data_IF_369507599731
#
_entry.id   IF_369507599731
#
_cell.length_a   1.000
_cell.length_b   1.000
_cell.length_c   1.000
_cell.angle_alpha   90.00
_cell.angle_beta   90.00
_cell.angle_gamma   90.00
#
_symmetry.space_group_name_H-M   'P 1'
#
loop_
_entity.id
_entity.type
_entity.pdbx_description
1 polymer ?
#
# COMPACT_ATOMS: atom_id res chain seq x y z
N UNK A 1 -11.23 55.02 47.68
CA UNK A 1 -10.27 56.41 48.36
C UNK A 1 -9.01 56.52 46.91
N UNK A 2 -9.63 58.03 46.48
CA UNK A 2 -8.52 58.11 45.53
C UNK A 2 -7.16 59.03 45.75
N UNK A 3 -6.31 58.28 45.39
CA UNK A 3 -4.73 59.19 45.52
C UNK A 3 -4.52 59.30 43.65
N UNK A 4 -4.30 60.15 43.14
CA UNK A 4 -3.25 61.16 42.66
C UNK A 4 -1.69 60.41 42.82
N UNK A 5 -0.81 61.56 41.51
CA UNK A 5 -0.22 62.62 40.88
C UNK A 5 -0.43 62.16 39.02
N UNK A 6 -0.24 62.97 38.19
CA UNK A 6 -0.01 64.03 37.55
C UNK A 6 1.71 64.30 37.64
N UNK A 7 2.05 64.09 36.49
CA UNK A 7 2.99 65.02 35.98
C UNK A 7 3.52 65.10 34.48
N UNK A 8 3.61 66.14 34.00
CA UNK A 8 3.70 66.46 32.70
C UNK A 8 4.64 67.10 31.80
N UNK A 9 5.24 67.53 30.98
CA UNK A 9 6.66 68.67 30.33
C UNK A 9 7.74 67.55 30.19
N UNK A 10 8.09 68.01 29.38
CA UNK A 10 8.84 68.83 28.08
C UNK A 10 9.04 68.34 26.69
N UNK A 11 9.54 68.97 25.44
CA UNK A 11 9.36 68.94 24.71
C UNK A 11 11.26 69.29 24.11
N UNK A 12 10.86 68.44 22.86
CA UNK A 12 12.04 68.92 21.87
C UNK A 12 13.78 69.18 21.50
N UNK A 13 14.30 68.72 20.47
CA UNK A 13 14.64 68.28 19.50
C UNK A 13 15.86 67.97 19.15
N UNK A 14 16.39 67.25 17.85
CA UNK A 14 17.45 67.33 17.07
C UNK A 14 18.52 66.49 17.29
N UNK A 15 18.86 65.72 16.31
CA UNK A 15 19.50 65.63 15.39
C UNK A 15 20.01 64.53 14.17
N UNK A 16 19.55 64.35 13.24
CA UNK A 16 19.61 63.16 12.02
C UNK A 16 21.41 62.75 11.83
N UNK A 17 21.47 61.71 11.74
CA UNK A 17 21.94 60.38 11.10
C UNK A 17 22.12 59.05 11.31
N UNK A 18 21.20 58.40 9.84
CA UNK A 18 21.97 57.16 9.68
C UNK A 18 22.23 55.94 10.26
N UNK A 19 21.42 55.02 10.44
CA UNK A 19 21.71 53.51 9.54
C UNK A 19 20.62 52.55 9.14
N UNK A 20 20.45 52.34 7.86
CA UNK A 20 19.24 51.49 6.97
C UNK A 20 19.13 50.12 7.26
N UNK A 21 18.38 49.48 8.41
CA UNK A 21 18.67 48.08 8.13
C UNK A 21 17.58 47.92 7.08
N UNK A 22 18.09 46.71 6.20
CA UNK A 22 16.77 45.92 5.57
C UNK A 22 16.58 44.71 6.27
N UNK A 23 15.56 44.87 7.92
CA UNK A 23 15.10 43.77 8.51
C UNK A 23 13.74 43.50 7.50
N UNK A 24 14.28 42.43 6.36
CA UNK A 24 12.93 41.42 6.21
C UNK A 24 11.61 41.24 6.66
N UNK A 25 10.48 41.45 6.15
CA UNK A 25 9.07 41.03 6.64
C UNK A 25 9.37 39.78 7.01
N UNK A 26 8.73 39.03 8.08
CA UNK A 26 8.67 37.75 8.74
C UNK A 26 7.25 37.60 8.21
N UNK A 27 7.36 36.24 7.07
CA UNK A 27 5.73 36.50 6.77
C UNK A 27 5.83 34.95 7.52
N UNK A 28 4.91 35.00 8.44
CA UNK A 28 4.77 33.81 9.15
C UNK A 28 3.78 32.97 8.21
N UNK A 29 4.35 31.92 7.49
CA UNK A 29 3.73 30.65 7.10
C UNK A 29 3.38 29.77 8.30
N UNK A 30 2.70 29.61 8.88
CA UNK A 30 1.95 28.56 9.94
C UNK A 30 2.82 27.47 9.47
N UNK A 31 3.58 26.67 11.06
CA UNK A 31 3.88 25.76 11.13
C UNK A 31 3.05 24.35 10.76
N UNK A 32 2.47 24.15 9.61
CA UNK A 32 2.36 22.58 9.29
C UNK A 32 3.18 21.21 10.40
N UNK A 33 2.61 21.23 11.38
CA UNK A 33 3.48 20.39 12.49
C UNK A 33 4.10 19.18 11.12
N UNK A 34 5.69 19.11 11.43
CA UNK A 34 6.05 18.65 11.13
C UNK A 34 5.97 16.74 12.18
N UNK A 35 6.04 16.12 10.83
CA UNK A 35 6.23 14.40 11.53
C UNK A 35 7.27 14.02 13.32
N UNK A 36 7.20 14.14 14.03
CA UNK A 36 8.32 13.54 15.13
C UNK A 36 9.90 12.59 14.54
N UNK A 37 10.16 12.82 14.18
CA UNK A 37 11.83 12.69 13.91
C UNK A 37 11.70 10.72 14.52
N UNK A 38 12.01 9.99 13.79
CA UNK A 38 11.87 8.51 14.15
C UNK A 38 11.69 7.39 12.82
N UNK A 39 10.58 7.72 11.69
CA UNK A 39 10.23 7.07 10.59
C UNK A 39 10.89 7.67 9.43
N UNK A 40 11.98 6.69 8.84
CA UNK A 40 12.23 6.43 7.64
C UNK A 40 10.94 6.44 6.41
N UNK A 41 10.87 7.74 6.43
CA UNK A 41 9.59 7.84 5.35
C UNK A 41 9.82 7.16 4.39
N UNK A 42 8.77 6.35 3.72
CA UNK A 42 8.64 5.47 2.58
C UNK A 42 8.36 6.90 1.40
N UNK A 43 9.85 7.07 0.50
CA UNK A 43 9.65 8.72 -0.17
C UNK A 43 8.49 8.44 -0.68
N UNK A 44 7.81 8.01 -1.19
CA UNK A 44 7.18 7.64 -2.74
C UNK A 44 5.03 7.90 -1.70
N UNK A 45 5.08 7.73 -0.71
CA UNK A 45 3.78 7.57 -0.06
C UNK A 45 4.15 8.14 0.81
N UNK A 46 3.20 8.96 1.69
CA UNK A 46 2.46 9.67 2.94
C UNK A 46 2.04 8.34 4.26
N UNK A 47 1.02 7.60 3.17
CA UNK A 47 0.31 6.99 3.97
C UNK A 47 1.14 5.99 4.69
N UNK A 48 -0.05 5.37 5.94
CA UNK A 48 0.67 3.94 6.69
C UNK A 48 0.82 3.03 5.85
N UNK A 49 1.89 2.45 6.48
CA UNK A 49 2.28 1.25 5.29
C UNK A 49 2.57 0.35 6.59
N UNK A 50 2.08 -1.03 5.96
CA UNK A 50 3.27 -2.34 6.64
C UNK A 50 4.12 -3.25 5.60
N UNK A 51 5.12 -3.14 5.36
CA UNK A 51 6.06 -3.00 4.55
C UNK A 51 6.84 -4.56 5.02
N UNK A 52 6.81 -5.56 4.38
CA UNK A 52 8.14 -7.00 4.36
C UNK A 52 9.70 -6.19 5.12
N UNK A 53 10.03 -6.59 5.97
CA UNK A 53 11.33 -6.22 6.01
C UNK A 53 12.19 -7.25 5.43
N UNK A 54 13.07 -6.65 4.67
CA UNK A 54 14.39 -7.05 3.89
C UNK A 54 15.36 -7.86 4.88
N UNK A 55 15.65 -9.42 4.32
CA UNK A 55 15.38 -10.69 5.32
C UNK A 55 16.29 -11.59 4.63
N UNK A 56 17.11 -12.21 5.39
CA UNK A 56 18.11 -13.19 5.43
C UNK A 56 16.96 -14.67 4.43
N UNK A 57 17.19 -14.73 3.06
CA UNK A 57 16.30 -16.05 2.19
C UNK A 57 16.67 -17.35 2.79
N UNK A 58 15.20 -17.80 3.52
CA UNK A 58 15.48 -19.26 4.05
C UNK A 58 14.21 -18.93 4.95
N UNK A 59 13.66 -18.25 5.70
CA UNK A 59 12.07 -19.29 6.41
C UNK A 59 10.70 -18.74 5.44
N UNK A 60 10.11 -19.59 4.80
CA UNK A 60 9.18 -19.71 4.39
C UNK A 60 7.83 -19.80 5.44
N UNK A 61 7.84 -19.34 6.50
CA UNK A 61 7.32 -19.25 7.90
C UNK A 61 7.43 -18.26 8.69
N UNK A 62 8.14 -17.45 8.19
CA UNK A 62 8.52 -16.31 8.81
C UNK A 62 7.70 -15.16 8.01
N UNK A 63 6.73 -13.80 8.85
CA UNK A 63 6.43 -13.22 8.01
C UNK A 63 7.26 -11.58 9.00
N UNK A 64 8.07 -10.82 8.57
CA UNK A 64 8.60 -9.65 8.91
C UNK A 64 7.56 -8.51 8.60
N UNK A 65 7.37 -7.57 9.51
CA UNK A 65 6.48 -6.55 8.74
C UNK A 65 7.45 -5.54 9.43
N UNK A 66 7.31 -4.20 9.09
CA UNK A 66 7.92 -3.08 9.67
C UNK A 66 6.80 -1.91 9.45
N UNK A 67 6.11 -1.28 10.45
CA UNK A 67 5.56 -0.09 10.14
C UNK A 67 6.05 1.19 9.51
N UNK A 68 5.69 1.56 8.51
CA UNK A 68 6.17 3.16 7.70
C UNK A 68 5.19 4.01 8.16
N UNK A 69 5.50 5.57 7.97
CA UNK A 69 4.74 6.66 7.76
C UNK A 69 3.73 6.70 9.34
N UNK A 70 3.69 5.98 10.39
CA UNK A 70 3.17 5.59 11.53
C UNK A 70 4.29 4.58 12.37
N UNK A 71 3.23 5.30 13.97
CA UNK A 71 4.09 4.43 14.97
C UNK A 71 3.00 3.64 15.83
N UNK A 72 2.53 2.30 15.63
CA UNK A 72 1.54 1.21 16.00
C UNK A 72 2.65 0.33 17.32
N UNK A 73 1.89 0.58 18.40
CA UNK A 73 2.48 -0.20 19.50
C UNK A 73 2.75 -2.09 18.99
N UNK A 74 1.58 -2.30 18.30
CA UNK A 74 1.23 -3.81 18.01
C UNK A 74 0.78 -3.58 16.63
N UNK A 75 1.35 -5.57 15.83
CA UNK A 75 0.50 -5.41 14.93
C UNK A 75 -0.55 -6.59 14.87
N UNK A 76 -1.76 -6.39 14.87
CA UNK A 76 -2.85 -7.95 14.20
C UNK A 76 -2.45 -8.43 13.61
N UNK A 77 -2.30 -10.12 13.82
CA UNK A 77 -2.47 -11.07 12.43
C UNK A 77 -3.18 -11.62 12.80
N UNK A 78 -4.18 -11.65 11.70
CA UNK A 78 -5.03 -12.51 11.33
C UNK A 78 -5.01 -13.63 9.92
N UNK A 79 -5.21 -14.77 11.36
CA UNK A 79 -5.28 -16.46 10.20
C UNK A 79 -6.12 -16.69 9.42
N UNK A 80 -5.90 -17.68 8.56
CA UNK A 80 -6.79 -17.82 7.15
C UNK A 80 -7.76 -18.55 7.95
N UNK A 81 -8.32 -19.54 9.14
CA UNK A 81 -9.33 -20.14 9.63
C UNK A 81 -10.12 -19.57 10.42
N UNK A 82 -11.78 -20.02 9.56
CA UNK A 82 -12.69 -18.94 10.62
C UNK A 82 -13.03 -18.44 11.87
N UNK A 83 -12.89 -19.42 12.60
CA UNK A 83 -12.27 -19.63 14.11
C UNK A 83 -10.82 -18.51 15.12
N UNK A 84 -9.78 -18.65 13.76
CA UNK A 84 -8.73 -17.73 14.15
C UNK A 84 -9.16 -16.88 14.44
N UNK A 85 -8.27 -16.70 15.97
CA UNK A 85 -7.82 -14.95 16.41
C UNK A 85 -6.97 -14.02 16.12
N UNK A 86 -7.29 -13.18 15.83
CA UNK A 86 -5.87 -12.32 15.71
C UNK A 86 -4.75 -12.22 17.21
N UNK A 87 -3.71 -12.81 16.25
CA UNK A 87 -2.71 -12.38 17.30
C UNK A 87 -2.08 -11.41 17.39
N UNK A 88 -1.77 -10.64 18.03
CA UNK A 88 -1.39 -8.94 18.86
C UNK A 88 -0.16 -9.15 18.96
N UNK A 89 1.24 -8.90 17.95
CA UNK A 89 2.56 -8.70 17.81
C UNK A 89 3.27 -7.26 18.42
N UNK A 90 3.53 -7.18 19.36
CA UNK A 90 4.17 -5.94 19.54
C UNK A 90 5.48 -5.51 18.99
N UNK A 91 5.54 -4.34 18.49
CA UNK A 91 6.71 -3.40 17.53
C UNK A 91 7.91 -3.38 18.51
N UNK A 92 9.01 -3.37 17.79
CA UNK A 92 10.31 -3.45 18.10
C UNK A 92 10.67 -2.93 17.27
N UNK A 93 12.06 -2.69 17.49
CA UNK A 93 12.92 -1.64 16.25
C UNK A 93 13.01 -2.24 15.45
N UNK A 94 12.86 -3.43 14.97
CA UNK A 94 13.21 -4.19 14.05
C UNK A 94 12.08 -4.38 13.12
N UNK A 95 11.08 -3.52 13.55
CA UNK A 95 9.71 -4.48 13.10
C UNK A 95 8.95 -5.48 14.15
N UNK A 96 8.25 -6.14 13.70
CA UNK A 96 7.66 -7.19 14.01
C UNK A 96 8.18 -8.63 13.11
N UNK A 97 8.10 -9.91 14.10
CA UNK A 97 8.29 -11.42 13.44
C UNK A 97 6.82 -11.91 13.80
N UNK A 98 6.38 -12.68 13.01
CA UNK A 98 5.22 -13.57 13.14
C UNK A 98 5.56 -14.55 12.05
N UNK A 99 5.37 -16.10 13.14
CA UNK A 99 5.45 -17.47 12.75
C UNK A 99 3.75 -18.13 12.23
N UNK A 100 3.91 -18.47 10.99
CA UNK A 100 2.60 -19.39 10.84
C UNK A 100 2.68 -20.69 12.01
N UNK A 101 1.58 -20.63 12.13
CA UNK A 101 1.70 -22.38 12.98
C UNK A 101 1.49 -23.08 11.87
N UNK A 102 2.08 -24.34 12.11
CA UNK A 102 2.56 -25.66 11.24
C UNK A 102 1.19 -26.41 11.05
N UNK A 103 1.21 -26.37 9.63
CA UNK A 103 0.05 -26.59 9.02
C UNK A 103 -1.15 -25.72 8.25
N UNK A 104 -0.92 -24.62 8.95
CA UNK A 104 -1.72 -23.63 8.45
C UNK A 104 -1.04 -22.56 7.42
N UNK A 105 -1.19 -22.68 6.30
CA UNK A 105 -0.42 -21.79 5.08
C UNK A 105 -1.78 -21.20 4.49
N UNK A 106 -1.86 -20.35 3.50
CA UNK A 106 -2.58 -19.66 2.64
C UNK A 106 -2.41 -17.93 3.41
N UNK A 107 -3.29 -17.45 2.99
CA UNK A 107 -3.36 -15.94 2.97
C UNK A 107 -3.56 -15.51 5.25
N UNK A 108 -2.74 -14.63 5.30
CA UNK A 108 -2.81 -14.13 6.69
C UNK A 108 -3.13 -12.79 6.52
N UNK A 109 -4.06 -11.92 7.14
CA UNK A 109 -4.17 -10.55 6.95
C UNK A 109 -3.57 -9.59 8.17
N UNK A 110 -2.26 -8.78 7.69
CA UNK A 110 -2.28 -8.03 9.12
C UNK A 110 -2.53 -6.46 8.71
N UNK A 111 -2.56 -5.82 10.09
CA UNK A 111 -2.94 -4.87 9.78
C UNK A 111 -2.33 -4.47 11.95
N UNK A 112 -2.66 -2.87 11.48
CA UNK A 112 -2.20 -2.23 12.73
C UNK A 112 -2.86 -0.84 12.67
N UNK A 113 -2.74 -0.32 14.08
CA UNK A 113 -3.83 0.44 14.20
C UNK A 113 -3.26 1.84 15.38
N UNK A 114 -3.37 2.96 14.95
CA UNK A 114 -2.75 4.33 15.76
C UNK A 114 -3.91 5.55 15.87
N UNK A 115 -4.26 5.64 17.52
CA UNK A 115 -5.33 6.75 17.66
C UNK A 115 -4.13 8.05 18.50
N UNK A 116 -4.53 9.01 17.68
CA UNK A 116 -3.83 10.30 18.66
C UNK A 116 -5.00 11.51 18.45
N UNK A 117 -5.17 11.90 19.33
CA UNK A 117 -6.51 13.05 19.44
C UNK A 117 -7.44 12.40 18.38
N UNK A 118 -8.34 13.30 17.76
CA UNK A 118 -9.11 12.84 16.51
C UNK A 118 -8.59 12.35 15.63
N UNK A 119 -7.58 11.75 15.47
CA UNK A 119 -6.91 11.01 14.17
C UNK A 119 -7.25 9.41 14.14
N UNK A 120 -7.48 8.88 13.93
CA UNK A 120 -7.44 6.86 13.46
C UNK A 120 -6.38 7.06 12.09
N UNK A 121 -5.47 5.78 12.46
CA UNK A 121 -4.55 5.71 11.09
C UNK A 121 -4.76 4.36 11.22
N UNK A 122 -4.94 3.19 9.96
CA UNK A 122 -5.33 2.27 10.07
C UNK A 122 -3.82 1.23 8.96
N UNK A 123 -3.26 0.39 8.90
CA UNK A 123 -2.34 0.15 7.60
C UNK A 123 -2.70 -1.25 7.86
N UNK A 124 -2.37 -1.53 6.61
CA UNK A 124 -3.16 -3.13 6.33
C UNK A 124 -2.23 -4.09 5.07
N UNK A 125 -2.11 -5.08 4.98
CA UNK A 125 -1.42 -5.81 3.97
C UNK A 125 -1.68 -7.29 4.13
N UNK A 126 -1.65 -8.05 3.34
CA UNK A 126 -1.82 -9.88 3.16
C UNK A 126 -0.41 -10.46 3.14
N UNK A 127 -0.18 -11.70 3.69
CA UNK A 127 1.13 -12.26 3.46
C UNK A 127 0.71 -13.99 3.05
N UNK A 128 1.07 -14.41 2.06
CA UNK A 128 1.01 -15.79 1.77
C UNK A 128 1.64 -16.71 2.36
N UNK A 129 1.60 -17.43 2.59
CA UNK A 129 2.57 -18.81 3.25
C UNK A 129 2.11 -20.05 2.35
N UNK A 130 3.31 -20.35 1.71
CA UNK A 130 3.00 -21.73 0.61
C UNK A 130 2.39 -22.92 1.43
N UNK A 131 2.05 -23.13 2.88
CA UNK A 131 1.17 -24.29 3.13
C UNK A 131 -0.15 -24.52 2.49
N UNK A 132 -0.95 -25.72 2.46
CA UNK A 132 -2.47 -25.44 2.08
C UNK A 132 -2.94 -25.05 3.37
N UNK A 133 -4.14 -24.22 3.09
CA UNK A 133 -5.10 -23.13 3.86
C UNK A 133 -6.01 -23.18 3.42
N UNK A 134 -7.39 -22.70 3.88
CA UNK A 134 -8.51 -22.49 3.21
C UNK A 134 -8.44 -21.35 2.56
N UNK A 135 -9.52 -21.00 1.69
CA UNK A 135 -9.26 -19.81 0.62
C UNK A 135 -9.63 -18.64 1.48
N UNK A 136 -9.48 -17.90 0.57
CA UNK A 136 -9.76 -16.17 1.64
C UNK A 136 -10.98 -15.90 2.17
N UNK A 137 -11.63 -16.58 1.39
CA UNK A 137 -13.15 -15.73 1.45
C UNK A 137 -14.07 -15.58 3.03
N UNK A 138 -13.67 -16.24 3.62
CA UNK A 138 -13.64 -16.36 4.81
C UNK A 138 -12.66 -15.00 6.16
N UNK A 139 -11.66 -15.32 5.79
CA UNK A 139 -10.62 -13.66 6.24
C UNK A 139 -11.21 -12.55 5.54
N UNK A 140 -11.19 -12.23 4.32
CA UNK A 140 -11.48 -11.01 3.87
C UNK A 140 -13.12 -10.63 4.30
N UNK A 141 -13.89 -11.30 5.01
CA UNK A 141 -15.38 -11.37 4.97
C UNK A 141 -15.30 -10.67 6.55
N UNK A 142 -14.75 -11.10 7.24
CA UNK A 142 -14.57 -10.80 8.79
C UNK A 142 -14.25 -9.18 9.17
N UNK A 143 -14.78 -8.72 10.32
CA UNK A 143 -14.92 -7.73 10.12
C UNK A 143 -13.36 -6.99 11.12
N UNK A 144 -12.70 -5.40 10.64
CA UNK A 144 -11.14 -5.66 10.29
C UNK A 144 -11.14 -4.15 11.73
N UNK A 145 -12.05 -3.17 11.79
CA UNK A 145 -12.14 -2.03 12.47
C UNK A 145 -13.07 -1.48 11.72
N UNK A 146 -12.96 0.08 12.67
CA UNK A 146 -14.20 0.91 12.18
C UNK A 146 -13.88 1.32 10.75
N UNK A 147 -13.15 1.85 10.00
CA UNK A 147 -12.95 2.33 8.39
C UNK A 147 -12.26 1.18 8.01
N UNK A 148 -12.72 0.15 7.12
CA UNK A 148 -12.36 -0.84 6.32
C UNK A 148 -12.01 -0.87 4.77
N UNK A 149 -10.93 -0.90 4.75
CA UNK A 149 -10.66 -1.40 3.40
C UNK A 149 -9.94 -2.46 2.49
N UNK A 150 -10.90 -3.39 2.07
CA UNK A 150 -10.79 -4.99 1.65
C UNK A 150 -10.65 -4.99 0.11
N UNK A 151 -9.63 -5.73 -0.59
CA UNK A 151 -10.04 -6.35 -1.43
C UNK A 151 -10.45 -7.15 -1.65
N UNK A 152 -11.61 -7.44 -2.69
CA UNK A 152 -12.79 -8.78 -2.42
C UNK A 152 -12.31 -10.00 -2.60
N UNK A 153 -11.05 -9.84 -3.60
CA UNK A 153 -10.50 -10.98 -3.76
C UNK A 153 -8.79 -11.02 -3.64
N UNK A 154 -8.24 -11.84 -3.17
CA UNK A 154 -6.67 -11.71 -3.42
C UNK A 154 -6.04 -12.76 -4.39
N UNK A 155 -5.17 -12.27 -5.40
CA UNK A 155 -4.49 -13.39 -5.87
C UNK A 155 -4.88 -14.76 -5.56
N UNK A 156 -5.06 -15.74 -6.55
CA UNK A 156 -4.76 -17.36 -6.21
C UNK A 156 -3.89 -17.94 -6.99
N UNK A 157 -2.94 -18.87 -6.94
CA UNK A 157 -2.97 -19.76 -7.69
C UNK A 157 -2.17 -19.05 -8.74
N UNK A 158 -0.37 -18.94 -8.74
CA UNK A 158 0.57 -17.55 -9.77
C UNK A 158 0.22 -16.26 -10.44
N UNK A 159 -1.60 -16.38 -9.63
CA UNK A 159 -2.18 -14.84 -10.09
C UNK A 159 -1.36 -13.76 -9.17
N UNK A 160 -1.75 -12.53 -9.36
CA UNK A 160 -0.96 -11.53 -9.14
C UNK A 160 -1.63 -10.33 -9.44
N UNK A 161 -1.62 -9.34 -8.50
CA UNK A 161 -1.88 -7.28 -9.22
C UNK A 161 -1.49 -7.67 -10.64
N UNK A 162 -2.20 -7.23 -11.39
CA UNK A 162 -1.36 -6.45 -12.63
C UNK A 162 -1.67 -5.47 -12.92
N UNK A 163 -0.61 -4.92 -13.81
CA UNK A 163 -1.42 -3.33 -14.54
C UNK A 163 -2.10 -3.69 -15.44
N UNK A 164 -3.05 -2.36 -15.49
CA UNK A 164 -4.27 -2.21 -16.47
C UNK A 164 -5.39 -3.46 -15.97
N UNK A 165 -5.15 -4.04 -15.38
CA UNK A 165 -6.56 -4.91 -14.06
C UNK A 165 -7.05 -3.92 -13.78
N UNK A 166 -8.69 -4.11 -13.28
CA UNK A 166 -9.36 -3.64 -12.36
C UNK A 166 -9.60 -4.57 -11.11
N UNK A 167 -9.64 -4.17 -9.68
CA UNK A 167 -9.32 -5.00 -8.85
C UNK A 167 -10.89 -4.09 -8.12
N UNK A 168 -12.05 -5.05 -7.06
CA UNK A 168 -12.93 -4.14 -6.35
C UNK A 168 -12.42 -4.06 -5.09
N UNK A 169 -12.36 -3.55 -4.62
CA UNK A 169 -12.25 -3.01 -2.75
C UNK A 169 -13.54 -2.11 -2.86
N UNK A 170 -14.15 -3.32 -1.35
CA UNK A 170 -14.63 -3.26 -0.44
C UNK A 170 -14.54 -1.94 0.85
N UNK A 171 -15.20 -0.10 0.72
CA UNK A 171 -15.17 0.44 2.29
C UNK A 171 -16.43 0.68 2.98
N UNK A 172 -15.75 0.39 4.10
CA UNK A 172 -17.05 0.03 4.89
C UNK A 172 -16.86 1.03 6.04
N UNK A 173 -17.84 1.38 6.75
CA UNK A 173 -17.74 2.26 7.98
C UNK A 173 -18.40 1.56 9.33
N UNK A 174 -17.99 0.89 9.93
CA UNK A 174 -18.26 0.62 11.41
C UNK A 174 -19.60 -0.56 10.69
N UNK A 175 -19.07 -1.34 9.62
CA UNK A 175 -19.57 -2.47 9.02
C UNK A 175 -20.88 -2.55 8.15
N UNK A 176 -20.90 -0.92 7.93
CA UNK A 176 -21.83 -0.46 6.57
C UNK A 176 -21.37 -0.17 5.28
N UNK A 177 -21.76 -0.31 4.12
CA UNK A 177 -21.02 -0.08 3.31
C UNK A 177 -20.83 1.85 2.95
N UNK A 178 -19.15 2.15 2.95
CA UNK A 178 -19.58 3.62 2.08
C UNK A 178 -19.55 4.02 1.11
N UNK A 179 -20.92 4.29 0.68
CA UNK A 179 -20.83 4.62 -0.82
C UNK A 179 -20.15 6.21 -1.16
N UNK A 180 -19.93 6.59 -2.69
CA UNK A 180 -18.97 7.71 -2.72
C UNK A 180 -17.98 8.27 -1.98
N UNK A 181 -17.33 7.08 -1.31
CA UNK A 181 -15.81 7.65 -0.82
C UNK A 181 -14.63 7.53 -1.95
N UNK A 182 -13.97 8.09 -1.20
CA UNK A 182 -12.51 8.42 -2.42
C UNK A 182 -11.55 7.64 -2.13
N UNK A 183 -11.44 6.67 -2.97
CA UNK A 183 -10.19 5.62 -2.91
C UNK A 183 -9.24 5.82 -3.93
N UNK A 184 -7.82 6.19 -3.08
CA UNK A 184 -6.91 7.05 -3.67
C UNK A 184 -5.76 5.43 -4.34
N UNK A 185 -4.97 5.46 -5.20
CA UNK A 185 -4.62 4.42 -5.89
C UNK A 185 -2.86 5.62 -5.72
N UNK A 186 -1.62 5.34 -5.51
CA UNK A 186 -0.74 5.13 -5.42
C UNK A 186 0.63 3.98 -5.55
N UNK A 187 1.33 4.01 -6.41
CA UNK A 187 2.33 3.34 -7.02
C UNK A 187 3.78 3.65 -6.43
N UNK A 188 4.68 2.60 -6.76
CA UNK A 188 5.80 3.09 -6.28
C UNK A 188 6.90 3.82 -7.27
N UNK A 189 6.34 3.91 -8.75
CA UNK A 189 6.89 4.68 -9.79
C UNK A 189 6.26 6.01 -9.95
N UNK A 190 5.36 6.73 -8.34
CA UNK A 190 4.56 7.87 -8.45
C UNK A 190 3.48 8.24 -9.59
N UNK A 191 2.91 6.89 -10.11
CA UNK A 191 1.09 7.33 -10.27
C UNK A 191 0.06 7.35 -9.25
N UNK A 192 -0.38 7.90 -9.68
CA UNK A 192 -1.66 8.65 -8.53
C UNK A 192 -3.12 8.99 -9.20
N UNK A 193 -3.85 7.95 -8.88
CA UNK A 193 -5.57 7.94 -9.63
C UNK A 193 -6.42 7.63 -8.06
N UNK A 194 -7.66 8.20 -8.98
CA UNK A 194 -8.38 8.14 -7.45
C UNK A 194 -9.87 7.52 -8.06
N UNK A 195 -10.71 6.55 -7.87
CA UNK A 195 -12.02 6.39 -7.71
C UNK A 195 -12.88 6.22 -6.78
N UNK A 196 -14.01 5.98 -6.95
CA UNK A 196 -15.30 6.20 -5.93
C UNK A 196 -15.89 5.19 -5.84
N UNK A 197 -16.69 4.64 -4.82
CA UNK A 197 -17.19 3.62 -4.58
C UNK A 197 -18.83 3.98 -4.99
N UNK A 198 -19.22 2.96 -5.35
CA UNK A 198 -20.77 2.76 -5.51
C UNK A 198 -21.44 2.45 -4.05
N UNK A 199 -22.66 2.78 -4.72
CA UNK A 199 -24.04 2.43 -3.41
C UNK A 199 -23.28 0.93 -2.66
N UNK A 200 -22.90 0.13 -3.25
CA UNK A 200 -22.51 -1.40 -2.39
C UNK A 200 -21.36 -0.98 -2.07
N UNK A 201 -20.85 -0.01 -1.89
CA UNK A 201 -19.62 0.44 -1.11
C UNK A 201 -18.31 0.27 -2.00
N UNK A 202 -18.67 0.03 -3.12
CA UNK A 202 -16.99 -1.07 -4.06
C UNK A 202 -16.66 0.27 -4.82
N UNK A 203 -15.03 0.47 -4.64
CA UNK A 203 -14.64 0.90 -5.95
C UNK A 203 -14.10 -0.05 -7.04
N UNK A 204 -13.57 0.32 -8.13
CA UNK A 204 -13.33 -0.53 -8.90
C UNK A 204 -12.00 0.11 -9.86
N UNK A 205 -10.21 -0.20 -8.78
CA UNK A 205 -9.42 -0.33 -8.67
C UNK A 205 -8.38 -0.41 -9.77
N UNK A 206 -8.49 0.74 -11.16
CA UNK A 206 -7.20 0.05 -11.75
C UNK A 206 -5.99 0.11 -11.56
N UNK A 207 -5.08 -1.39 -11.97
CA UNK A 207 -3.78 -0.63 -11.45
C UNK A 207 -2.91 0.17 -12.80
N UNK A 208 -1.71 0.98 -12.47
CA UNK A 208 -1.33 1.88 -13.42
C UNK A 208 -0.50 0.79 -14.30
N UNK A 209 -0.12 1.34 -15.70
CA UNK A 209 1.04 0.74 -16.41
C UNK A 209 1.74 1.55 -16.84
N UNK A 210 2.52 1.65 -15.38
CA UNK A 210 3.80 2.20 -14.97
C UNK A 210 5.25 1.83 -15.18
N UNK A 211 5.20 0.26 -14.68
CA UNK A 211 6.39 0.02 -14.72
C UNK A 211 6.88 -0.04 -16.14
N UNK A 212 8.49 0.49 -15.81
CA UNK A 212 8.99 0.54 -17.17
C UNK A 212 9.80 -0.37 -17.56
N UNK A 213 9.50 -1.36 -18.65
CA UNK A 213 9.98 -2.27 -19.39
C UNK A 213 11.57 -2.52 -19.25
N UNK A 214 12.51 -3.49 -18.35
CA UNK A 214 13.38 -3.05 -18.03
C UNK A 214 14.09 -3.97 -19.49
N UNK A 215 14.74 -3.46 -19.96
CA UNK A 215 15.65 -4.35 -21.00
C UNK A 215 16.20 -5.78 -20.94
N UNK A 216 16.31 -6.61 -21.43
CA UNK A 216 16.62 -7.86 -21.48
C UNK A 216 18.20 -7.38 -20.50
N UNK A 217 18.74 -7.75 -19.06
CA UNK A 217 19.82 -7.74 -19.17
C UNK A 217 21.26 -8.11 -19.87
N UNK A 218 22.00 -7.49 -19.90
CA UNK A 218 22.85 -7.98 -20.95
C UNK A 218 23.50 -8.80 -20.22
N UNK A 219 23.85 -10.21 -20.77
CA UNK A 219 24.46 -11.41 -20.20
C UNK A 219 25.50 -11.40 -18.99
N UNK A 220 25.32 -11.28 -17.92
CA UNK A 220 25.97 -11.43 -16.87
C UNK A 220 25.33 -11.47 -15.42
N UNK A 221 24.21 -10.79 -14.91
CA UNK A 221 23.69 -10.90 -13.75
C UNK A 221 22.02 -10.74 -13.76
N UNK A 222 21.46 -11.91 -13.92
CA UNK A 222 20.09 -11.83 -13.99
C UNK A 222 19.82 -12.19 -12.24
N UNK A 223 19.18 -11.06 -12.26
CA UNK A 223 18.58 -10.81 -11.09
C UNK A 223 16.87 -11.78 -11.04
N UNK A 224 16.90 -12.95 -10.70
CA UNK A 224 16.25 -13.85 -11.32
C UNK A 224 14.94 -14.07 -10.68
N UNK A 225 14.19 -12.44 -10.55
CA UNK A 225 12.94 -12.52 -10.10
C UNK A 225 11.96 -11.90 -11.11
N UNK A 226 10.63 -12.24 -11.25
CA UNK A 226 9.76 -11.28 -12.32
C UNK A 226 9.29 -9.88 -11.43
N UNK A 227 9.43 -8.41 -12.06
CA UNK A 227 9.50 -7.41 -11.97
C UNK A 227 8.39 -7.66 -10.79
N UNK A 228 8.43 -6.55 -9.98
CA UNK A 228 7.49 -6.36 -9.06
C UNK A 228 7.29 -4.61 -8.44
N UNK A 229 6.40 -4.09 -8.47
CA UNK A 229 6.47 -2.61 -7.86
C UNK A 229 5.21 -2.68 -6.67
N UNK A 230 5.63 -1.82 -5.78
CA UNK A 230 4.69 -1.40 -4.55
C UNK A 230 3.34 -0.30 -4.62
N UNK A 231 2.39 -0.78 -4.10
CA UNK A 231 1.42 0.24 -4.73
C UNK A 231 0.82 0.15 -3.01
N UNK A 232 -0.22 1.56 -2.88
CA UNK A 232 -0.81 1.51 -1.57
C UNK A 232 -2.96 1.81 -2.25
N UNK A 233 -3.43 1.50 -1.61
CA UNK A 233 -4.81 2.07 -1.63
C UNK A 233 -5.18 2.47 -0.44
N UNK A 234 -5.69 3.54 -0.16
CA UNK A 234 -6.25 4.53 0.64
C UNK A 234 -7.59 5.29 0.73
N UNK A 235 -8.46 5.25 1.87
CA UNK A 235 -9.16 6.22 1.99
C UNK A 235 -9.54 6.86 3.18
N UNK A 236 -9.61 7.94 3.14
CA UNK A 236 -9.83 9.25 3.84
C UNK A 236 -11.73 9.31 4.55
N UNK A 237 -11.88 8.84 5.45
CA UNK A 237 -13.30 9.28 6.08
C UNK A 237 -13.22 10.30 7.60
N UNK A 238 -13.88 11.23 7.07
CA UNK A 238 -14.27 12.28 7.97
C UNK A 238 -15.81 12.12 9.09
N UNK A 239 -15.73 12.04 10.20
CA UNK A 239 -17.21 11.85 10.67
C UNK A 239 -17.16 12.30 12.22
N UNK A 240 -17.87 13.18 12.60
CA UNK A 240 -18.46 13.31 13.96
C UNK A 240 -16.85 14.11 14.47
N UNK A 241 -16.16 14.76 13.60
CA UNK A 241 -14.77 15.96 14.08
C UNK A 241 -13.35 15.00 13.70
N UNK A 242 -13.72 13.76 13.85
CA UNK A 242 -12.81 12.43 14.09
C UNK A 242 -12.35 12.04 12.35
N UNK A 243 -10.93 12.10 11.99
CA UNK A 243 -10.37 11.74 10.63
C UNK A 243 -10.19 9.84 11.07
N UNK A 244 -10.66 9.34 9.77
CA UNK A 244 -10.00 7.93 9.81
C UNK A 244 -9.34 7.59 8.31
N UNK A 245 -8.03 7.52 8.66
CA UNK A 245 -7.45 6.97 7.43
C UNK A 245 -7.20 5.52 7.59
N UNK A 246 -7.88 4.81 6.75
CA UNK A 246 -7.30 3.53 6.07
C UNK A 246 -6.68 2.97 5.16
N UNK A 247 -5.39 2.44 5.14
CA UNK A 247 -4.67 1.98 3.85
C UNK A 247 -4.44 0.32 3.73
N UNK A 248 -4.79 0.40 2.47
CA UNK A 248 -3.92 -1.37 2.30
C UNK A 248 -2.96 -1.35 1.26
N UNK A 249 -1.96 -2.22 1.43
CA UNK A 249 -0.35 -2.34 0.47
C UNK A 249 -0.27 -3.33 0.39
N UNK A 250 0.21 -3.67 -0.92
CA UNK A 250 0.93 -4.88 -1.65
C UNK A 250 1.77 -5.15 -2.70
N UNK A 251 1.89 -5.66 -3.96
CA UNK A 251 2.96 -5.31 -4.52
C UNK A 251 1.86 -5.88 -6.12
N UNK A 252 2.31 -4.99 -7.29
CA UNK A 252 1.61 -5.66 -8.60
C UNK A 252 2.49 -5.67 -9.21
N UNK A 253 2.62 -6.05 -10.77
CA UNK A 253 2.93 -7.00 -11.34
C UNK A 253 2.97 -6.37 -12.90
N UNK A 254 4.04 -6.95 -14.18
CA UNK A 254 3.72 -6.21 -15.44
C UNK A 254 2.33 -6.78 -15.95
N UNK A 255 1.89 -6.54 -17.04
CA UNK A 255 0.72 -6.97 -17.58
C UNK A 255 0.82 -8.40 -18.10
N UNK A 256 0.11 -9.13 -18.29
CA UNK A 256 -0.02 -10.81 -18.40
C UNK A 256 0.41 -11.01 -19.79
N UNK A 257 0.60 -10.14 -20.79
CA UNK A 257 0.79 -10.34 -22.25
C UNK A 257 2.26 -9.23 -22.55
N UNK A 258 3.11 -8.95 -21.57
CA UNK A 258 4.27 -7.83 -21.27
C UNK A 258 5.31 -9.19 -21.90
N UNK A 259 6.12 -8.78 -22.97
CA UNK A 259 6.84 -9.56 -23.73
C UNK A 259 6.66 -10.73 -24.23
N UNK A 260 5.73 -10.94 -24.67
CA UNK A 260 5.05 -12.04 -25.35
C UNK A 260 4.75 -11.63 -27.28
N UNK A 261 5.44 -11.61 -27.84
CA UNK A 261 5.39 -11.60 -28.93
C UNK A 261 4.70 -12.67 -29.62
N UNK A 262 3.00 -12.13 -30.37
CA UNK A 262 2.24 -13.06 -31.09
C UNK A 262 2.79 -13.39 -32.05
N UNK A 263 3.03 -12.85 -32.77
CA UNK A 263 4.34 -12.90 -34.28
C UNK A 263 4.95 -14.20 -34.20
N UNK A 264 5.89 -14.16 -32.96
CA UNK A 264 6.49 -15.42 -32.57
C UNK A 264 6.37 -17.11 -32.32
N UNK A 265 4.72 -16.87 -31.76
CA UNK A 265 3.84 -18.15 -31.40
C UNK A 265 2.95 -18.16 -32.72
N UNK A 266 2.82 -17.22 -33.73
CA UNK A 266 2.69 -18.03 -34.84
C UNK A 266 3.59 -18.54 -35.67
N UNK A 267 4.73 -17.90 -36.24
CA UNK A 267 6.17 -18.45 -36.03
C UNK A 267 6.17 -19.93 -35.81
N UNK A 268 6.48 -20.04 -34.85
CA UNK A 268 6.51 -21.44 -33.80
C UNK A 268 6.19 -22.72 -34.60
N UNK A 269 4.34 -21.86 -34.32
CA UNK A 269 3.01 -23.10 -34.80
C UNK A 269 3.29 -23.75 -36.30
N UNK A 270 3.43 -22.18 -36.95
CA UNK A 270 3.94 -22.84 -38.29
C UNK A 270 4.68 -23.99 -39.05
N UNK A 271 5.96 -23.17 -38.21
CA UNK A 271 7.27 -24.50 -38.54
C UNK A 271 7.13 -25.60 -37.97
N UNK A 272 6.39 -25.82 -36.53
CA UNK A 272 5.85 -26.93 -35.87
C UNK A 272 4.80 -27.62 -36.68
N UNK A 273 3.84 -27.61 -37.47
CA UNK A 273 3.05 -27.52 -38.28
C UNK A 273 3.85 -28.14 -40.08
N UNK A 274 4.44 -27.74 -40.17
CA UNK A 274 5.32 -27.65 -41.24
C UNK A 274 6.33 -28.93 -41.26
N UNK A 275 6.86 -29.59 -39.73
CA UNK A 275 7.61 -30.47 -39.40
C UNK A 275 7.49 -31.53 -38.67
N UNK A 276 5.62 -31.41 -38.93
CA UNK A 276 4.63 -32.67 -38.22
C UNK A 276 3.83 -33.20 -39.03
N UNK A 277 3.57 -32.63 -40.78
CA UNK A 277 3.34 -32.69 -41.97
C UNK A 277 3.56 -33.84 -42.58
N UNK A 278 4.85 -34.24 -42.24
CA UNK A 278 5.27 -35.61 -42.94
C UNK A 278 4.73 -36.92 -41.92
N UNK A 279 4.86 -36.47 -41.33
CA UNK A 279 4.22 -37.41 -39.43
C UNK A 279 2.96 -38.45 -39.57
N UNK A 280 1.93 -37.06 -39.98
CA UNK A 280 0.70 -37.32 -40.22
C UNK A 280 -0.22 -37.65 -41.45
N UNK A 281 0.62 -37.57 -42.57
CA UNK A 281 0.66 -38.21 -43.74
C UNK A 281 1.45 -39.43 -44.37
N UNK A 282 2.03 -40.16 -43.23
CA UNK A 282 2.31 -41.70 -43.19
C UNK A 282 1.53 -42.36 -41.98
N UNK A 283 0.86 -41.61 -41.06
CA UNK A 283 0.11 -42.43 -40.42
C UNK A 283 -1.20 -42.66 -40.87
N UNK A 284 -1.65 -41.78 -41.72
CA UNK A 284 -2.86 -42.13 -42.70
C UNK A 284 -2.76 -43.34 -43.56
N UNK A 285 -1.54 -43.71 -44.13
CA UNK A 285 -1.23 -44.29 -45.41
C UNK A 285 -1.27 -46.01 -44.69
N UNK A 286 -1.46 -46.32 -43.39
CA UNK A 286 -1.04 -47.63 -42.53
C UNK A 286 -2.61 -47.75 -42.08
N UNK A 287 -4.05 -46.74 -42.15
CA UNK A 287 -5.18 -47.74 -42.54
C UNK A 287 -5.53 -48.29 -43.88
#
# INVERSE_FOLDING_TARGET
MRALLLLLSLATPSAILAQQEPGHEHHDHASHGAPPAGVDAIAWTKDPLLVPARGERGDRQLLRLVPRNFEPAAISVLGPAEDSRPEHVAVRANGVEFRAPRGNGNYYWASARTESGDEVLTASTVHYFSNPGPAPRALLARPKGELELIPQRLPREHAQYREGEEWPFVVRFRGQPLAGAVVALRSEHGTMDAFRTDEAGVARVRFPRDMTRTAPAAAGHAHHGRPRAAFVVSVDHRVDGRRYLTAFNYTYAPHAYDGKHLGAGIGFALLGGLLAAPIVRHARKRS
#
